data_IF_104005320197
#
_entry.id   IF_104005320197
#
_cell.length_a   1.000
_cell.length_b   1.000
_cell.length_c   1.000
_cell.angle_alpha   90.00
_cell.angle_beta   90.00
_cell.angle_gamma   90.00
#
_symmetry.space_group_name_H-M   'P 1'
#
loop_
_entity.id
_entity.type
_entity.pdbx_description
1 polymer ?
#
# COMPACT_ATOMS: atom_id res chain seq x y z
N UNK A 1 17.20 -9.73 27.09
CA UNK A 1 15.99 -8.20 27.03
C UNK A 1 16.06 -7.70 25.75
N UNK A 2 17.20 -7.68 25.07
CA UNK A 2 17.22 -7.10 23.79
C UNK A 2 16.38 -7.76 22.45
N UNK A 3 16.48 -9.36 22.57
CA UNK A 3 15.53 -9.95 21.47
C UNK A 3 14.09 -10.12 21.63
N UNK A 4 13.81 -9.91 23.40
CA UNK A 4 12.11 -9.45 23.11
C UNK A 4 11.93 -8.27 22.58
N UNK A 5 12.56 -7.18 22.99
CA UNK A 5 12.04 -5.81 22.35
C UNK A 5 12.04 -5.89 20.85
N UNK A 6 13.11 -6.41 19.82
CA UNK A 6 13.49 -6.54 18.67
C UNK A 6 12.07 -7.42 18.26
N UNK A 7 11.70 -8.50 19.27
CA UNK A 7 10.25 -9.51 18.52
C UNK A 7 8.90 -8.56 18.71
N UNK A 8 8.83 -7.71 19.64
CA UNK A 8 7.91 -7.03 19.64
C UNK A 8 7.29 -5.74 18.99
N UNK A 9 8.18 -5.21 18.49
CA UNK A 9 8.85 -4.29 17.58
C UNK A 9 7.90 -5.18 15.98
N UNK A 10 8.78 -5.90 15.37
CA UNK A 10 8.38 -6.71 14.40
C UNK A 10 7.07 -7.22 14.16
N UNK A 11 6.40 -7.39 15.34
CA UNK A 11 5.02 -7.81 15.71
C UNK A 11 4.16 -6.66 15.37
N UNK A 12 4.10 -5.62 15.74
CA UNK A 12 3.71 -4.51 16.43
C UNK A 12 3.68 -3.62 14.81
N UNK A 13 4.34 -3.66 13.91
CA UNK A 13 4.62 -3.40 12.51
C UNK A 13 3.55 -4.41 11.92
N UNK A 14 3.91 -5.79 11.68
CA UNK A 14 3.21 -6.32 10.92
C UNK A 14 1.64 -6.36 11.29
N UNK A 15 1.19 -6.27 12.73
CA UNK A 15 -0.05 -6.03 13.17
C UNK A 15 -0.35 -4.36 12.25
N UNK A 16 0.43 -2.86 12.47
CA UNK A 16 -0.34 -2.15 11.47
C UNK A 16 -0.15 -2.30 9.95
N UNK A 17 0.40 -2.62 9.46
CA UNK A 17 0.56 -3.54 7.83
C UNK A 17 -1.23 -4.03 8.19
N UNK A 18 -1.14 -5.29 8.53
CA UNK A 18 -2.41 -6.49 8.35
C UNK A 18 -3.98 -5.30 8.73
N UNK A 19 -3.70 -4.29 9.29
CA UNK A 19 -4.89 -3.30 9.87
C UNK A 19 -4.82 -2.38 8.95
N UNK A 20 -4.25 -2.14 8.68
CA UNK A 20 -4.18 -1.19 6.75
C UNK A 20 -4.92 -2.09 5.81
N UNK A 21 -4.24 -2.86 5.42
CA UNK A 21 -4.57 -4.04 4.30
C UNK A 21 -6.09 -4.12 4.55
N UNK A 22 -6.34 -4.64 5.87
CA UNK A 22 -7.94 -4.83 6.41
C UNK A 22 -8.49 -3.46 6.30
N UNK A 23 -8.81 -2.29 6.47
CA UNK A 23 -8.67 -1.20 5.98
C UNK A 23 -9.42 -0.77 5.09
N UNK A 24 -8.39 -1.02 3.90
CA UNK A 24 -8.49 -0.84 2.45
C UNK A 24 -9.42 -2.49 2.15
N UNK A 25 -9.39 -3.42 2.42
CA UNK A 25 -10.29 -4.20 1.65
C UNK A 25 -12.09 -3.77 2.43
N UNK A 26 -12.02 -3.41 3.86
CA UNK A 26 -13.59 -3.25 4.47
C UNK A 26 -13.93 -1.73 3.76
N UNK A 27 -13.10 -1.18 3.67
CA UNK A 27 -13.84 0.17 2.70
C UNK A 27 -14.20 -0.17 1.64
N UNK A 28 -13.32 -0.79 0.32
CA UNK A 28 -13.85 -1.67 -0.98
C UNK A 28 -15.21 -2.17 -0.61
N UNK A 29 -15.49 -3.15 0.17
CA UNK A 29 -16.61 -3.93 0.91
C UNK A 29 -17.67 -3.57 1.29
N UNK A 30 -17.60 -2.01 2.09
CA UNK A 30 -18.62 -1.23 2.43
C UNK A 30 -18.97 -0.02 1.52
N UNK A 31 -18.41 -0.15 0.38
CA UNK A 31 -18.74 1.09 -0.49
C UNK A 31 -20.58 1.82 -0.44
N UNK A 32 -21.25 0.28 -0.56
CA UNK A 32 -23.04 0.43 -0.60
C UNK A 32 -22.98 1.13 0.62
N UNK A 33 -23.23 0.60 1.88
CA UNK A 33 -23.17 0.87 2.85
C UNK A 33 -22.24 2.87 3.03
N UNK A 34 -21.76 3.40 2.51
CA UNK A 34 -21.19 4.69 2.40
C UNK A 34 -21.54 5.24 1.27
N UNK A 35 -22.61 4.82 0.70
CA UNK A 35 -23.89 5.38 -0.52
C UNK A 35 -22.68 6.22 -1.91
N UNK A 36 -21.76 5.13 -2.02
CA UNK A 36 -20.87 5.93 -2.82
C UNK A 36 -21.10 4.83 -4.14
N UNK A 37 -21.38 6.14 -5.37
CA UNK A 37 -22.03 5.52 -6.64
C UNK A 37 -20.64 4.57 -7.36
N UNK A 38 -20.83 3.65 -7.99
CA UNK A 38 -20.05 2.40 -8.27
C UNK A 38 -19.72 2.74 -9.62
N UNK A 39 -19.23 4.12 -9.96
CA UNK A 39 -18.99 4.66 -11.48
C UNK A 39 -17.05 3.37 -11.97
N UNK A 40 -17.37 3.13 -13.30
CA UNK A 40 -15.80 2.74 -13.93
C UNK A 40 -15.15 3.73 -13.51
N UNK A 41 -14.98 4.92 -13.30
CA UNK A 41 -14.41 6.25 -12.94
C UNK A 41 -14.13 6.30 -11.45
N UNK A 42 -14.90 5.88 -10.31
CA UNK A 42 -14.90 5.88 -9.23
C UNK A 42 -13.94 4.77 -8.90
N UNK A 43 -13.69 3.66 -9.81
CA UNK A 43 -13.21 1.76 -9.50
C UNK A 43 -11.59 2.66 -9.96
N UNK A 44 -11.54 2.98 -11.12
CA UNK A 44 -10.13 3.66 -11.23
C UNK A 44 -9.28 4.33 -10.58
N UNK A 45 -10.01 5.74 -10.17
CA UNK A 45 -9.23 6.72 -9.19
C UNK A 45 -9.11 5.82 -7.88
N UNK A 46 -10.37 5.37 -6.72
CA UNK A 46 -10.10 5.26 -5.80
C UNK A 46 -9.35 3.79 -5.84
N UNK A 47 -9.12 2.95 -6.67
CA UNK A 47 -8.04 1.86 -7.11
C UNK A 47 -6.79 2.72 -7.14
N UNK A 48 -6.78 3.21 -7.87
CA UNK A 48 -5.21 4.30 -8.07
C UNK A 48 -5.04 4.71 -6.72
N UNK A 49 -5.76 5.68 -6.11
CA UNK A 49 -5.38 6.00 -5.00
C UNK A 49 -4.92 4.91 -4.27
N UNK A 50 -5.33 3.90 -3.77
CA UNK A 50 -5.53 2.65 -2.70
C UNK A 50 -4.10 2.09 -2.96
N UNK A 51 -3.44 2.22 -4.40
CA UNK A 51 -2.73 1.16 -4.95
C UNK A 51 -1.56 2.52 -4.54
N UNK A 52 -1.33 3.67 -4.66
CA UNK A 52 -0.65 4.60 -4.26
C UNK A 52 -0.44 4.86 -2.70
N UNK A 53 -1.44 4.48 -2.35
CA UNK A 53 -1.29 4.56 -0.60
C UNK A 53 -0.63 3.53 -0.02
N UNK A 54 -0.84 2.07 -0.66
CA UNK A 54 0.01 1.04 -0.39
C UNK A 54 1.22 1.22 -0.86
N UNK A 55 2.07 1.62 -1.82
CA UNK A 55 2.78 1.88 -2.69
C UNK A 55 3.88 2.81 -1.32
N UNK A 56 3.04 4.08 -0.86
CA UNK A 56 3.75 5.02 0.10
C UNK A 56 3.89 4.17 1.62
N UNK A 57 3.13 3.74 2.05
CA UNK A 57 2.70 3.02 2.98
C UNK A 57 4.12 1.69 2.97
N UNK A 58 3.91 1.29 1.46
CA UNK A 58 5.19 -0.28 1.81
C UNK A 58 6.25 0.84 1.59
N UNK A 59 6.57 1.74 1.01
CA UNK A 59 8.05 2.41 1.32
C UNK A 59 8.63 2.89 2.82
N UNK A 60 7.23 3.66 3.00
CA UNK A 60 7.62 3.66 4.80
C UNK A 60 8.12 2.80 6.04
N UNK A 61 7.18 1.58 5.38
CA UNK A 61 7.59 0.25 6.09
C UNK A 61 8.83 -0.58 5.13
N UNK A 62 9.51 -0.05 3.94
CA UNK A 62 10.73 -0.20 3.39
C UNK A 62 11.85 -0.09 4.33
N UNK A 63 11.98 1.06 5.13
CA UNK A 63 12.41 1.31 6.17
C UNK A 63 13.20 0.02 7.17
N UNK A 64 11.97 -0.68 6.98
CA UNK A 64 12.39 -1.84 7.91
C UNK A 64 12.34 -3.47 7.62
N UNK A 65 13.10 -3.54 6.87
CA UNK A 65 14.03 -4.56 5.71
C UNK A 65 13.21 -5.80 5.78
N UNK A 66 11.89 -6.06 4.94
CA UNK A 66 11.04 -6.86 5.19
C UNK A 66 12.03 -8.06 3.84
N UNK A 67 12.88 -7.86 2.90
CA UNK A 67 13.98 -8.62 3.11
C UNK A 67 15.55 -8.53 3.10
N UNK A 68 16.06 -9.57 3.80
CA UNK A 68 17.15 -9.39 4.34
C UNK A 68 18.48 -9.03 3.51
N UNK A 69 19.12 -7.74 3.81
CA UNK A 69 20.09 -6.73 2.66
C UNK A 69 21.53 -7.66 2.73
N UNK A 70 21.88 -8.80 2.89
CA UNK A 70 22.78 -9.55 2.72
C UNK A 70 23.12 -9.54 1.20
N UNK A 71 21.91 -9.36 0.41
CA UNK A 71 22.44 -9.68 -1.53
C UNK A 71 22.16 -8.01 -2.05
N UNK A 72 23.10 -7.22 -2.13
CA UNK A 72 23.16 -5.73 -2.96
C UNK A 72 22.02 -5.01 -4.06
N UNK A 73 21.83 -6.44 -4.52
CA UNK A 73 20.86 -6.68 -5.81
C UNK A 73 19.72 -6.82 -5.67
N UNK A 74 19.15 -7.45 -4.66
CA UNK A 74 17.83 -8.02 -3.94
C UNK A 74 17.48 -6.55 -2.56
N UNK A 75 18.27 -6.35 -2.03
CA UNK A 75 17.76 -5.14 -0.84
C UNK A 75 17.16 -4.04 -2.03
N UNK A 76 17.70 -3.34 -3.01
CA UNK A 76 17.15 -2.37 -3.83
C UNK A 76 15.83 -3.07 -4.67
N UNK A 77 15.81 -3.85 -4.58
CA UNK A 77 14.88 -4.70 -5.20
C UNK A 77 13.19 -3.66 -4.47
N UNK A 78 13.21 -3.78 -3.19
CA UNK A 78 12.29 -3.77 -2.34
C UNK A 78 11.89 -2.26 -2.73
N UNK A 79 12.53 -0.91 -2.66
CA UNK A 79 12.48 0.47 -3.21
C UNK A 79 12.03 0.25 -4.39
N UNK A 80 12.82 0.29 -5.54
CA UNK A 80 12.00 0.15 -7.09
C UNK A 80 10.67 -0.75 -7.19
N UNK A 81 10.12 -1.79 -6.35
CA UNK A 81 8.82 -2.07 -5.90
C UNK A 81 7.79 -0.80 -5.64
N UNK A 82 8.20 -0.48 -4.41
CA UNK A 82 7.52 0.46 -3.88
C UNK A 82 7.12 1.53 -4.65
N UNK A 83 8.48 2.29 -5.70
CA UNK A 83 8.36 3.14 -6.73
C UNK A 83 7.29 2.84 -7.96
N UNK A 84 7.36 1.60 -8.53
CA UNK A 84 6.65 0.89 -9.45
C UNK A 84 4.94 0.61 -9.07
N UNK A 85 4.83 0.47 -7.83
CA UNK A 85 3.34 0.28 -7.13
C UNK A 85 2.95 1.70 -6.58
N UNK A 86 3.87 2.94 -6.51
CA UNK A 86 3.35 4.35 -6.44
C UNK A 86 3.14 5.08 -7.60
N UNK A 87 3.49 4.58 -8.97
CA UNK A 87 3.76 5.44 -10.06
C UNK A 87 2.75 5.12 -10.75
N UNK A 88 2.08 3.38 -10.67
CA UNK A 88 1.13 2.79 -11.37
C UNK A 88 -0.18 3.26 -10.56
N UNK A 89 -0.16 3.31 -9.37
CA UNK A 89 -1.70 3.91 -8.37
C UNK A 89 -1.54 5.29 -8.76
N UNK A 90 -0.38 6.12 -9.34
CA UNK A 90 -0.61 7.52 -9.04
C UNK A 90 -1.22 7.84 -10.80
N UNK A 91 -0.86 6.78 -11.65
CA UNK A 91 -1.20 7.01 -13.44
C UNK A 91 -2.64 6.13 -13.45
N UNK A 92 -2.98 5.17 -12.60
CA UNK A 92 -4.34 5.28 -12.52
C UNK A 92 -5.49 5.71 -12.04
N UNK A 93 -5.17 6.92 -10.70
CA UNK A 93 -5.51 7.58 -10.20
C UNK A 93 -5.76 9.11 -10.91
N UNK A 94 -4.90 9.59 -11.59
CA UNK A 94 -4.52 10.76 -12.45
C UNK A 94 -5.02 10.70 -14.14
N UNK A 95 -5.23 8.93 -14.68
CA UNK A 95 -5.67 8.80 -15.49
C UNK A 95 -6.84 8.64 -15.59
N UNK A 96 -7.45 8.14 -14.66
CA UNK A 96 -9.37 7.82 -14.35
C UNK A 96 -9.52 9.36 -13.69
N UNK A 97 -8.98 9.97 -13.20
CA UNK A 97 -9.33 11.63 -13.21
C UNK A 97 -9.85 12.71 -14.15
N UNK A 98 -8.84 12.02 -15.40
CA UNK A 98 -8.49 13.47 -16.71
C UNK A 98 -9.27 12.86 -17.68
N UNK A 99 -9.47 11.19 -18.06
CA UNK A 99 -9.48 10.58 -19.01
C UNK A 99 -10.78 10.20 -18.71
N UNK A 100 -11.14 9.90 -17.68
CA UNK A 100 -12.37 9.09 -17.83
C UNK A 100 -13.53 9.89 -17.33
N UNK A 101 -14.75 10.59 -18.14
CA UNK A 101 -16.10 11.11 -17.81
C UNK A 101 -17.05 10.60 -17.52
#
# INVERSE_FOLDING_TARGET
MVIKELSMKILIRLLVVAALIAGVVLFWMNLDALGIERSFRFYVVAGGVSVLMLGILYKFLGSWDLIPDWVPLIGKLDDWLAWLVMAVGLAAAAGGYYFLY
#
